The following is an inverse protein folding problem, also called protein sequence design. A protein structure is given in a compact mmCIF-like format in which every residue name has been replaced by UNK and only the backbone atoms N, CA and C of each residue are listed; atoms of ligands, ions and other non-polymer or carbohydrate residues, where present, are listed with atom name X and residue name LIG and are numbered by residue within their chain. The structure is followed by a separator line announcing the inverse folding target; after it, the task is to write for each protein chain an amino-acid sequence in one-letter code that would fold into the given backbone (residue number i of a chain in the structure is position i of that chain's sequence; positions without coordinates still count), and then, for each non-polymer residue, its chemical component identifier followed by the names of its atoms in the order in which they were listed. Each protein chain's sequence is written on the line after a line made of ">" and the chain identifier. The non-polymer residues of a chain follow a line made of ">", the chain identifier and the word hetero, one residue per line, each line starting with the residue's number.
data_IF_601401716338
#
_entry.id   IF_601401716338
#
_cell.length_a   1.000
_cell.length_b   1.000
_cell.length_c   1.000
_cell.angle_alpha   90.00
_cell.angle_beta   90.00
_cell.angle_gamma   90.00
#
_symmetry.space_group_name_H-M   'P 1'
#
loop_
_entity.id
_entity.type
_entity.pdbx_description
1 polymer ?
#
# COMPACT_ATOMS: atom_id res chain seq x y z
N UNK A 1 4.48 -25.12 14.07
CA UNK A 1 3.75 -23.38 13.23
C UNK A 1 4.67 -22.48 12.90
N UNK A 2 5.11 -23.00 11.94
CA UNK A 2 6.09 -21.46 11.40
C UNK A 2 5.28 -20.34 11.62
N UNK A 3 5.74 -19.11 12.32
CA UNK A 3 5.18 -17.85 12.20
C UNK A 3 5.53 -17.63 10.95
N UNK A 4 4.63 -17.42 9.84
CA UNK A 4 5.02 -16.92 8.56
C UNK A 4 5.35 -15.49 8.98
N UNK A 5 6.39 -14.75 8.71
CA UNK A 5 6.76 -13.02 9.48
C UNK A 5 5.51 -12.13 8.62
N UNK A 6 4.93 -11.32 9.25
CA UNK A 6 4.13 -10.81 8.59
C UNK A 6 4.84 -9.65 8.96
N UNK A 7 5.00 -8.91 7.55
CA UNK A 7 6.01 -7.99 6.35
C UNK A 7 4.93 -6.88 6.29
N UNK A 8 5.46 -5.48 6.61
CA UNK A 8 4.66 -4.26 5.81
C UNK A 8 4.89 -4.48 4.35
N UNK A 9 4.26 -3.71 3.45
CA UNK A 9 4.07 -3.60 2.34
C UNK A 9 3.38 -2.15 1.88
N UNK A 10 4.29 -1.39 1.17
CA UNK A 10 3.47 -0.50 0.72
C UNK A 10 2.91 -0.38 -1.01
N UNK A 11 1.96 -0.32 -1.24
CA UNK A 11 0.78 -0.89 -2.56
C UNK A 11 0.62 0.11 -2.94
N UNK A 12 0.57 0.81 -4.24
CA UNK A 12 0.20 1.69 -4.83
C UNK A 12 -0.66 1.14 -6.14
N UNK A 13 -1.32 2.34 -6.14
CA UNK A 13 -2.32 1.96 -7.17
C UNK A 13 -2.14 2.38 -8.83
N UNK A 14 -1.86 1.74 -9.47
CA UNK A 14 -1.35 2.30 -10.77
C UNK A 14 -2.56 2.93 -11.74
N UNK A 15 -3.55 2.69 -11.90
CA UNK A 15 -4.76 4.06 -12.02
C UNK A 15 -3.69 5.48 -12.31
N UNK A 16 -3.81 6.37 -13.31
CA UNK A 16 -3.22 7.89 -13.50
C UNK A 16 -3.87 8.22 -12.87
N UNK A 17 -3.25 9.77 -11.48
CA UNK A 17 -4.22 10.33 -11.09
C UNK A 17 -4.66 10.99 -12.52
N UNK A 18 -6.33 11.79 -12.03
CA UNK A 18 -6.91 12.45 -12.72
C UNK A 18 -6.77 13.83 -12.97
N UNK A 19 -5.37 14.50 -12.09
CA UNK A 19 -5.01 16.02 -12.40
C UNK A 19 -3.66 15.89 -12.52
N UNK A 20 -3.30 17.03 -13.02
CA UNK A 20 -1.92 17.51 -13.60
C UNK A 20 -1.34 17.36 -12.29
N UNK A 21 0.00 16.35 -12.02
CA UNK A 21 0.92 16.17 -10.98
C UNK A 21 2.06 15.41 -11.04
N UNK A 22 2.45 15.47 -10.73
CA UNK A 22 4.11 14.61 -10.71
C UNK A 22 4.03 12.50 -10.49
N UNK A 23 2.84 12.66 -9.86
CA UNK A 23 2.05 11.34 -9.20
C UNK A 23 1.38 10.80 -10.64
N UNK A 24 1.08 11.61 -11.73
CA UNK A 24 0.37 11.24 -12.87
C UNK A 24 1.23 9.95 -13.50
N UNK A 25 2.76 10.26 -14.18
CA UNK A 25 3.36 9.39 -14.39
C UNK A 25 4.02 8.38 -13.50
N UNK A 26 4.72 9.10 -12.56
CA UNK A 26 5.47 8.24 -11.46
C UNK A 26 5.03 7.93 -10.35
N UNK A 27 5.05 6.55 -10.59
CA UNK A 27 4.33 5.70 -9.98
C UNK A 27 5.41 5.89 -7.78
N UNK A 28 6.28 6.49 -8.23
CA UNK A 28 7.08 6.51 -6.62
C UNK A 28 6.69 7.88 -5.78
N UNK A 29 5.70 8.70 -6.73
CA UNK A 29 5.12 9.78 -6.39
C UNK A 29 3.48 9.44 -5.51
N UNK A 30 3.05 8.73 -5.74
CA UNK A 30 2.30 8.13 -5.63
C UNK A 30 1.53 7.94 -4.01
N UNK A 31 0.43 8.12 -3.70
CA UNK A 31 0.24 8.06 -2.10
C UNK A 31 0.34 6.22 -1.94
N UNK A 32 0.75 6.05 -1.39
CA UNK A 32 0.79 4.11 -0.65
C UNK A 32 -0.17 3.85 0.34
N UNK A 33 -0.45 2.66 0.02
CA UNK A 33 -1.12 2.17 1.23
C UNK A 33 -0.27 0.99 1.56
N UNK A 34 -0.21 1.56 2.98
CA UNK A 34 0.59 0.19 3.53
C UNK A 34 -0.36 -0.68 4.39
N UNK A 35 0.13 -2.14 3.98
CA UNK A 35 -0.62 -3.41 4.06
C UNK A 35 0.08 -4.30 4.88
N UNK A 36 -0.18 -4.83 6.02
CA UNK A 36 0.53 -6.14 6.56
C UNK A 36 -0.31 -7.32 6.00
N UNK A 37 0.66 -8.08 5.31
CA UNK A 37 0.43 -9.15 4.54
C UNK A 37 2.03 -10.52 5.17
N UNK A 38 1.97 -11.82 4.42
CA UNK A 38 2.46 -12.19 4.66
C UNK A 38 3.75 -12.68 2.90
N UNK A 39 2.92 -12.23 2.57
CA UNK A 39 3.81 -11.93 0.54
C UNK A 39 3.29 -10.87 -0.20
N UNK A 40 3.77 -10.51 -1.11
CA UNK A 40 3.66 -9.41 -1.83
C UNK A 40 2.27 -9.38 -2.68
N UNK A 41 1.95 -11.32 -2.96
CA UNK A 41 0.68 -11.45 -3.64
C UNK A 41 -0.53 -11.18 -2.35
N UNK A 42 -0.61 -11.60 -1.37
CA UNK A 42 -1.54 -11.47 -0.61
C UNK A 42 -1.60 -9.74 -0.01
N UNK A 43 -0.49 -9.12 0.04
CA UNK A 43 -1.15 -7.43 -0.17
C UNK A 43 -1.55 -7.11 -1.08
N UNK A 44 -1.50 -7.45 -2.88
CA UNK A 44 -2.23 -7.45 -4.00
C UNK A 44 -3.59 -7.77 -3.73
N UNK A 45 -3.77 -8.96 -3.20
CA UNK A 45 -5.31 -9.59 -3.09
C UNK A 45 -6.08 -8.15 -2.21
N UNK A 46 -5.32 -8.11 -1.21
CA UNK A 46 -5.58 -6.92 0.12
C UNK A 46 -6.04 -5.74 -1.07
N UNK A 47 -5.40 -4.92 -1.59
CA UNK A 47 -5.78 -4.01 -2.53
C UNK A 47 -6.61 -4.46 -3.80
N UNK A 48 -6.85 -5.41 -3.94
CA UNK A 48 -7.81 -6.24 -5.09
C UNK A 48 -8.81 -6.03 -4.44
N UNK A 49 -8.98 -6.45 -3.46
CA UNK A 49 -10.42 -6.66 -3.03
C UNK A 49 -11.13 -4.78 -2.43
N UNK A 50 -9.84 -3.97 -1.95
CA UNK A 50 -10.55 -2.67 -2.02
C UNK A 50 -10.28 -1.57 -2.85
N UNK A 51 -10.29 -2.07 -4.05
CA UNK A 51 -10.13 -1.32 -5.67
C UNK A 51 -10.52 -2.11 -6.22
N UNK A 52 -11.68 -2.86 -6.50
CA UNK A 52 -12.08 -4.07 -7.42
C UNK A 52 -11.89 -3.44 -9.14
N UNK A 53 -12.75 -2.03 -9.30
CA UNK A 53 -12.46 -1.48 -10.08
C UNK A 53 -11.15 -1.34 -11.07
N UNK A 54 -10.23 -0.98 -10.23
CA UNK A 54 -8.94 -0.73 -10.53
C UNK A 54 -8.03 -2.20 -10.53
N UNK A 55 -8.72 -3.32 -10.32
CA UNK A 55 -7.60 -4.24 -10.64
C UNK A 55 -7.31 -4.91 -11.89
N UNK A 56 -7.83 -4.30 -12.75
CA UNK A 56 -7.45 -4.36 -14.23
C UNK A 56 -6.01 -3.35 -14.62
N UNK A 57 -5.89 -1.93 -14.25
CA UNK A 57 -4.48 -1.34 -14.06
C UNK A 57 -3.65 -2.00 -13.31
N UNK A 58 -4.07 -2.27 -11.98
CA UNK A 58 -2.70 -2.87 -11.66
C UNK A 58 -2.50 -2.77 -10.08
N UNK A 59 -1.98 -2.95 -9.28
CA UNK A 59 -1.05 -2.46 -8.13
C UNK A 59 0.51 -2.73 -8.27
N UNK A 60 0.89 -2.06 -7.86
CA UNK A 60 2.67 -1.87 -7.50
C UNK A 60 2.75 -2.42 -5.91
N UNK A 61 3.27 -3.49 -5.82
CA UNK A 61 3.40 -3.42 -4.50
C UNK A 61 5.27 -4.04 -3.98
N UNK A 62 6.07 -3.31 -3.05
CA UNK A 62 7.12 -3.00 -2.36
C UNK A 62 6.95 -3.43 -0.83
N UNK A 63 7.43 -4.42 -0.48
CA UNK A 63 8.53 -4.29 0.20
C UNK A 63 8.79 -3.38 1.04
N UNK A 64 7.89 -2.74 2.49
CA UNK A 64 8.48 -1.61 3.04
C UNK A 64 9.22 -1.71 4.25
N UNK A 65 10.74 -1.96 4.06
CA UNK A 65 11.87 -2.00 4.80
C UNK A 65 11.70 -0.10 5.85
N UNK A 66 10.62 -0.07 6.71
CA UNK A 66 10.29 0.96 7.70
C UNK A 66 12.07 1.30 8.39
N UNK A 67 12.66 2.72 8.28
CA UNK A 67 13.29 2.74 9.38
C UNK A 67 12.64 3.26 10.40
N UNK A 68 13.16 2.64 11.45
CA UNK A 68 12.47 2.80 12.99
C UNK A 68 11.06 3.98 13.06
N UNK A 69 9.78 3.69 12.50
CA UNK A 69 8.77 4.68 12.33
C UNK A 69 7.96 4.24 13.99
N UNK A 70 7.96 5.33 14.60
CA UNK A 70 6.91 5.14 16.10
C UNK A 70 5.54 5.53 15.79
N UNK A 71 4.62 5.03 15.84
CA UNK A 71 3.35 4.53 15.63
C UNK A 71 2.86 5.47 16.75
N UNK A 72 1.98 6.66 17.04
CA UNK A 72 1.53 7.15 18.44
C UNK A 72 -0.19 7.39 17.84
N UNK A 73 -0.46 6.35 18.36
CA UNK A 73 -2.17 7.04 18.92
C UNK A 73 -2.67 7.98 19.71
N UNK A 74 -2.83 9.03 18.89
CA UNK A 74 -3.41 10.46 19.95
C UNK A 74 -4.79 10.25 19.90
N UNK A 75 -5.36 9.64 21.08
CA UNK A 75 -6.94 9.94 21.44
C UNK A 75 -6.93 11.31 21.96
N UNK A 76 -8.22 12.12 21.63
CA UNK A 76 -8.52 12.92 22.03
C UNK A 76 -10.16 12.63 22.32
N UNK A 77 -10.45 13.30 23.82
CA UNK A 77 -11.47 12.91 24.60
C UNK A 77 -12.47 14.52 23.83
N UNK A 78 -13.52 13.76 23.21
CA UNK A 78 -14.33 14.37 22.80
C UNK A 78 -15.48 14.99 23.74
#
# INVERSE_FOLDING_TARGET
>A
MENLAVREYRCTRNASYSHDCIGHDDLTARQGYYIQASSAEEAWEKMAARFPEETKEGFTVQEWEGFDVVIEEVKRDC
#
